data_IF_176495405250
#
_entry.id   IF_176495405250
#
_cell.length_a   1.000
_cell.length_b   1.000
_cell.length_c   1.000
_cell.angle_alpha   90.00
_cell.angle_beta   90.00
_cell.angle_gamma   90.00
#
_symmetry.space_group_name_H-M   'P 1'
#
loop_
_entity.id
_entity.type
_entity.pdbx_description
1 polymer ?
#
# COMPACT_ATOMS: atom_id res chain seq x y z
N UNK A 1 -2.46 7.09 -33.43
CA UNK A 1 -3.73 6.14 -32.71
C UNK A 1 -3.75 7.08 -31.40
N UNK A 2 -5.32 7.09 -31.68
CA UNK A 2 -6.11 8.30 -30.48
C UNK A 2 -5.59 7.16 -29.20
N UNK A 3 -5.26 8.40 -27.89
CA UNK A 3 -5.42 7.84 -26.40
C UNK A 3 -6.11 9.37 -25.80
N UNK A 4 -7.46 9.68 -25.62
CA UNK A 4 -8.28 10.04 -24.43
C UNK A 4 -7.70 11.10 -23.91
N UNK A 5 -7.72 12.70 -24.34
CA UNK A 5 -7.80 13.59 -22.99
C UNK A 5 -8.23 13.23 -21.37
N UNK A 6 -7.03 12.90 -20.35
CA UNK A 6 -7.37 13.55 -19.11
C UNK A 6 -6.79 14.22 -18.94
N UNK A 7 -7.07 15.36 -18.25
CA UNK A 7 -6.49 16.41 -17.91
C UNK A 7 -5.52 16.01 -16.47
N UNK A 8 -4.45 15.92 -16.41
CA UNK A 8 -3.31 14.72 -15.73
C UNK A 8 -3.40 16.33 -14.15
N UNK A 9 -4.67 15.90 -13.50
CA UNK A 9 -4.40 16.77 -12.21
C UNK A 9 -4.00 16.06 -11.58
N UNK A 10 -2.65 16.07 -11.24
CA UNK A 10 -1.80 15.21 -10.06
C UNK A 10 -2.17 15.71 -8.87
N UNK A 11 -3.85 15.52 -8.73
CA UNK A 11 -4.07 15.63 -7.09
C UNK A 11 -4.13 13.99 -6.76
N UNK A 12 -3.21 13.63 -6.06
CA UNK A 12 -2.58 12.33 -4.74
C UNK A 12 -4.23 12.07 -4.13
N UNK A 13 -4.96 10.90 -5.00
CA UNK A 13 -5.65 10.83 -4.10
C UNK A 13 -6.40 9.70 -2.78
N UNK A 14 -7.23 9.95 -2.06
CA UNK A 14 -7.08 8.97 -0.79
C UNK A 14 -7.23 7.64 -1.74
N UNK A 15 -7.84 7.39 -2.73
CA UNK A 15 -8.36 5.90 -3.52
C UNK A 15 -6.88 5.66 -3.98
N UNK A 16 -5.73 6.13 -4.33
CA UNK A 16 -4.56 5.59 -4.25
C UNK A 16 -3.79 4.81 -3.50
N UNK A 17 -3.96 5.36 -2.29
CA UNK A 17 -3.47 4.82 -0.64
C UNK A 17 -4.11 4.14 -0.56
N UNK A 18 -5.84 4.07 -0.80
CA UNK A 18 -6.87 2.62 -0.54
C UNK A 18 -6.18 1.34 -1.74
N UNK A 19 -5.89 1.72 -2.57
CA UNK A 19 -5.97 0.60 -3.71
C UNK A 19 -4.26 -0.36 -3.29
N UNK A 20 -3.19 1.16 -2.49
CA UNK A 20 -2.25 0.32 -2.51
C UNK A 20 -1.94 -0.29 -0.80
N UNK A 21 -3.21 0.25 -0.02
CA UNK A 21 -3.59 -0.49 1.15
C UNK A 21 -3.72 -2.71 0.77
N UNK A 22 -5.15 -2.23 -0.14
CA UNK A 22 -5.38 -3.42 -0.67
C UNK A 22 -4.55 -4.38 -0.95
N UNK A 23 -3.79 -3.93 -2.03
CA UNK A 23 -2.72 -4.65 -2.43
C UNK A 23 -1.71 -4.36 -2.15
N UNK A 24 -0.83 -4.26 -1.25
CA UNK A 24 0.73 -4.21 -0.72
C UNK A 24 1.71 -3.78 -2.27
N UNK A 25 1.86 -5.30 -2.79
CA UNK A 25 2.36 -5.28 -4.06
C UNK A 25 2.24 -4.64 -5.07
N UNK A 26 0.69 -4.42 -5.34
CA UNK A 26 0.63 -3.36 -6.33
C UNK A 26 0.84 -2.32 -6.52
N UNK A 27 0.62 -1.51 -5.06
CA UNK A 27 1.57 0.21 -4.62
C UNK A 27 2.41 0.14 -5.20
N UNK A 28 3.40 -0.90 -4.49
CA UNK A 28 4.89 -0.83 -4.95
C UNK A 28 5.57 -0.31 -6.05
N UNK A 29 4.85 -1.69 -7.07
CA UNK A 29 5.24 -1.50 -8.32
C UNK A 29 4.48 -0.26 -9.08
N UNK A 30 3.21 0.34 -8.76
CA UNK A 30 2.57 1.58 -9.00
C UNK A 30 3.67 2.55 -8.89
N UNK A 31 3.60 3.07 -7.52
CA UNK A 31 5.20 3.44 -6.67
C UNK A 31 6.63 3.64 -7.30
N UNK A 32 6.43 2.34 -8.13
CA UNK A 32 8.17 2.93 -9.24
C UNK A 32 7.74 3.43 -10.47
N UNK A 33 6.44 2.59 -11.25
CA UNK A 33 5.87 2.83 -12.76
C UNK A 33 6.05 4.83 -12.54
N UNK A 34 4.90 5.46 -11.52
CA UNK A 34 4.94 6.91 -11.58
C UNK A 34 5.99 7.25 -10.79
N UNK A 35 7.18 6.97 -10.28
CA UNK A 35 7.91 7.53 -9.24
C UNK A 35 8.36 8.98 -10.42
N UNK A 36 8.49 8.84 -11.97
CA UNK A 36 8.89 10.03 -12.34
C UNK A 36 8.19 10.54 -13.54
N UNK A 37 6.57 10.41 -13.60
CA UNK A 37 5.75 10.80 -14.22
C UNK A 37 5.00 11.37 -13.25
N UNK A 38 4.12 10.91 -12.03
CA UNK A 38 3.10 11.52 -10.95
C UNK A 38 3.71 11.32 -9.84
N UNK A 39 4.84 11.96 -9.02
CA UNK A 39 5.14 12.15 -8.28
C UNK A 39 4.13 11.68 -6.72
N UNK A 40 2.93 12.71 -6.77
CA UNK A 40 2.09 12.72 -6.15
C UNK A 40 1.26 11.36 -5.75
N UNK A 41 0.95 11.13 -6.94
CA UNK A 41 -0.38 9.93 -6.89
C UNK A 41 1.02 8.93 -6.19
N UNK A 42 1.67 8.87 -7.10
CA UNK A 42 3.07 7.16 -6.25
C UNK A 42 3.15 7.44 -5.04
N UNK A 43 3.35 9.03 -4.39
CA UNK A 43 3.27 8.91 -2.84
C UNK A 43 2.02 8.41 -2.24
N UNK A 44 1.45 8.81 -3.09
CA UNK A 44 -0.10 8.04 -2.28
C UNK A 44 -0.17 7.01 -2.17
N UNK A 45 -0.05 5.92 -3.02
CA UNK A 45 -0.54 4.77 -3.69
C UNK A 45 0.96 3.69 -2.52
N UNK A 46 2.48 4.38 -2.23
CA UNK A 46 3.53 3.94 -2.03
C UNK A 46 3.18 3.99 -0.31
N UNK A 47 2.62 5.03 0.48
CA UNK A 47 2.17 5.26 1.61
C UNK A 47 1.09 4.23 1.98
N UNK A 48 -0.12 3.77 1.17
CA UNK A 48 -0.94 2.82 0.84
C UNK A 48 -0.34 1.59 1.44
N UNK A 49 0.68 1.50 0.77
CA UNK A 49 1.40 -0.05 0.76
C UNK A 49 1.75 0.07 1.98
N UNK A 50 3.06 1.12 2.51
CA UNK A 50 3.67 0.70 3.82
C UNK A 50 2.62 0.41 4.94
N UNK A 51 1.51 1.22 5.23
CA UNK A 51 0.70 1.04 5.84
C UNK A 51 -0.08 -0.30 6.13
N UNK A 52 -0.43 -0.77 5.12
CA UNK A 52 -1.03 -2.23 5.08
C UNK A 52 0.02 -3.46 5.60
N UNK A 53 1.25 -3.01 5.09
CA UNK A 53 2.16 -4.02 5.72
C UNK A 53 2.97 -3.89 7.18
N UNK A 54 2.53 -2.43 7.09
CA UNK A 54 3.13 -2.27 9.39
C UNK A 54 1.91 -3.22 10.03
N UNK A 55 0.53 -2.59 9.69
CA UNK A 55 -0.23 -3.04 10.27
C UNK A 55 -0.07 -4.99 9.95
N UNK A 56 -0.24 -5.57 9.11
CA UNK A 56 -0.20 -7.01 9.05
C UNK A 56 1.25 -7.41 10.08
N UNK A 57 2.23 -6.71 10.47
CA UNK A 57 3.23 -7.06 11.20
C UNK A 57 3.25 -6.61 11.99
N UNK A 58 2.58 -5.91 12.90
CA UNK A 58 2.15 -5.51 14.25
C UNK A 58 1.01 -6.76 14.26
N UNK A 59 -0.05 -6.95 13.74
CA UNK A 59 -1.23 -7.88 14.02
C UNK A 59 0.09 -9.05 14.38
N UNK A 60 0.41 -9.72 13.05
CA UNK A 60 0.95 -10.95 13.12
C UNK A 60 2.45 -10.96 14.33
N UNK A 61 2.93 -9.99 15.37
CA UNK A 61 3.69 -10.44 16.53
C UNK A 61 2.67 -10.29 17.41
N UNK A 62 1.38 -9.88 17.58
CA UNK A 62 0.62 -10.12 18.80
C UNK A 62 0.29 -11.52 18.65
N UNK A 63 -0.67 -11.79 17.41
CA UNK A 63 -0.90 -13.22 17.32
C UNK A 63 0.31 -14.43 17.89
N UNK A 64 1.34 -14.23 17.45
CA UNK A 64 2.94 -14.71 17.64
C UNK A 64 2.70 -15.20 18.86
N UNK A 65 2.82 -13.79 19.20
CA UNK A 65 3.28 -13.64 20.95
C UNK A 65 2.05 -14.10 21.73
N UNK A 66 0.50 -14.31 21.46
CA UNK A 66 -0.81 -14.53 22.66
C UNK A 66 -0.57 -16.18 21.87
N UNK A 67 -0.80 -16.52 20.21
CA UNK A 67 -0.50 -17.91 20.24
C UNK A 67 0.51 -18.93 20.74
N UNK A 68 2.10 -18.00 20.63
CA UNK A 68 2.69 -19.03 21.03
C UNK A 68 2.97 -18.93 22.61
N UNK A 69 2.30 -18.07 23.37
CA UNK A 69 2.05 -18.32 25.10
C UNK A 69 0.77 -19.63 25.04
N UNK A 70 -0.23 -19.56 24.39
CA UNK A 70 -1.28 -20.61 24.11
C UNK A 70 -0.66 -22.12 24.09
N UNK A 71 0.30 -22.14 22.56
CA UNK A 71 0.80 -23.37 22.43
C UNK A 71 2.26 -24.02 23.74
N UNK A 72 2.72 -23.05 24.29
CA UNK A 72 3.73 -23.39 25.54
C UNK A 72 3.14 -23.82 26.40
N UNK A 73 1.67 -24.00 27.12
CA UNK A 73 1.00 -24.29 27.70
C UNK A 73 0.17 -25.33 26.88
N UNK A 74 -0.18 -25.97 26.46
CA UNK A 74 -0.72 -27.20 25.68
C UNK A 74 0.59 -28.71 25.81
#
# INVERSE_FOLDING_TARGET
>A
MAKHSASVNDQGGFLWGLLGFCLPIVGLILFLIWREERPLTAKAAGMGALISVIINVVFSIIYVAMAGAAFATL
#
